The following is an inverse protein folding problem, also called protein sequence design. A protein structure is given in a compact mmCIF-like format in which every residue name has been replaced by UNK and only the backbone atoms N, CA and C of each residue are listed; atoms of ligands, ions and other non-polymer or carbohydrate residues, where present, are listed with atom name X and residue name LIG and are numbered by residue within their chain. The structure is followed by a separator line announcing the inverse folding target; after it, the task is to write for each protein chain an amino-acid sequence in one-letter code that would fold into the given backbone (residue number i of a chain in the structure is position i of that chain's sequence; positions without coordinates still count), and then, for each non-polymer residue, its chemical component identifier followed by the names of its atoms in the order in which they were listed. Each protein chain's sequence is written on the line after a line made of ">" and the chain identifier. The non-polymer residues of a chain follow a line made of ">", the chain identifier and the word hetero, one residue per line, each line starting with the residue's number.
data_IF_844551723283
#
_entry.id   IF_844551723283
#
_cell.length_a   1.000
_cell.length_b   1.000
_cell.length_c   1.000
_cell.angle_alpha   90.00
_cell.angle_beta   90.00
_cell.angle_gamma   90.00
#
_symmetry.space_group_name_H-M   'P 1'
#
loop_
_entity.id
_entity.type
_entity.pdbx_description
1 polymer ?
#
# COMPACT_ATOMS: atom_id res chain seq x y z
N UNK A 1 -8.19 -15.29 6.42
CA UNK A 1 -7.48 -14.32 5.96
C UNK A 1 -8.41 -12.61 5.66
N UNK A 2 -7.75 -11.74 5.63
CA UNK A 2 -8.22 -10.84 5.03
C UNK A 2 -7.33 -9.74 4.14
N UNK A 3 -7.56 -9.03 3.40
CA UNK A 3 -6.94 -7.82 2.67
C UNK A 3 -7.79 -7.05 2.58
N UNK A 4 -7.28 -5.95 2.76
CA UNK A 4 -7.77 -3.95 2.62
C UNK A 4 -6.73 -3.50 1.24
N UNK A 5 -7.76 -3.21 0.28
CA UNK A 5 -6.38 -2.57 -0.62
C UNK A 5 -7.42 -1.20 -0.51
N UNK A 6 -6.80 -0.30 -0.62
CA UNK A 6 -6.39 1.48 -0.89
C UNK A 6 -6.14 1.50 -2.35
N UNK A 7 -6.91 2.31 -2.88
CA UNK A 7 -6.38 2.59 -4.54
C UNK A 7 -6.29 4.09 -4.88
N UNK A 8 -5.37 4.23 -5.50
CA UNK A 8 -5.19 6.08 -5.61
C UNK A 8 -6.49 6.56 -6.72
N UNK A 9 -6.59 7.41 -6.90
CA UNK A 9 -7.74 8.12 -7.24
C UNK A 9 -7.34 8.46 -9.18
N UNK A 10 -6.03 8.16 -9.67
CA UNK A 10 -5.57 8.09 -10.70
C UNK A 10 -4.55 7.21 -11.06
N UNK A 11 -3.43 7.03 -12.25
CA UNK A 11 -2.53 6.52 -12.77
C UNK A 11 -1.61 7.24 -13.11
N UNK A 12 -1.58 8.59 -12.57
CA UNK A 12 -0.30 9.03 -12.69
C UNK A 12 0.78 9.08 -11.74
N UNK A 13 2.06 9.88 -12.43
CA UNK A 13 3.43 9.11 -11.98
C UNK A 13 3.75 9.98 -10.37
N UNK A 14 3.11 11.03 -9.83
CA UNK A 14 2.90 11.68 -8.91
C UNK A 14 2.16 10.64 -7.79
N UNK A 15 1.21 10.13 -8.36
CA UNK A 15 0.45 9.61 -7.66
C UNK A 15 0.91 7.89 -7.32
N UNK A 16 1.78 7.34 -8.20
CA UNK A 16 2.58 6.28 -8.19
C UNK A 16 3.94 6.98 -6.84
N UNK A 17 4.22 8.07 -6.95
CA UNK A 17 5.41 7.69 -6.00
C UNK A 17 4.46 8.60 -4.46
N UNK A 18 3.31 9.12 -4.01
CA UNK A 18 3.21 9.06 -3.54
C UNK A 18 2.58 7.66 -2.44
N UNK A 19 2.28 6.84 -3.25
CA UNK A 19 1.92 5.80 -3.01
C UNK A 19 2.57 4.93 -2.32
N UNK A 20 3.81 4.68 -3.39
CA UNK A 20 4.89 4.05 -2.93
C UNK A 20 5.97 4.75 -1.66
N UNK A 21 5.93 5.87 -1.64
CA UNK A 21 6.16 6.51 -0.32
C UNK A 21 5.33 6.29 0.86
N UNK A 22 3.87 6.04 0.98
CA UNK A 22 2.88 5.92 1.71
C UNK A 22 3.49 4.45 2.26
N UNK A 23 3.47 3.59 0.73
CA UNK A 23 3.90 1.75 1.35
C UNK A 23 4.99 1.66 2.29
N UNK A 24 5.97 2.68 1.64
CA UNK A 24 7.09 2.13 2.11
C UNK A 24 7.34 3.00 3.68
N UNK A 25 7.14 4.11 4.55
CA UNK A 25 6.60 4.36 5.67
C UNK A 25 5.48 3.80 6.67
N UNK A 26 4.79 2.81 5.92
CA UNK A 26 3.92 1.58 6.43
C UNK A 26 4.60 0.14 6.90
N UNK A 27 5.21 -0.46 5.59
CA UNK A 27 5.75 -1.86 5.48
C UNK A 27 5.93 -2.20 6.99
N UNK A 28 7.08 -1.64 7.18
CA UNK A 28 7.65 -2.15 8.37
C UNK A 28 7.38 -2.06 10.27
N UNK A 29 6.67 -1.09 10.32
CA UNK A 29 5.57 -0.61 11.61
C UNK A 29 4.12 -1.39 11.26
N UNK A 30 3.66 -1.57 10.35
CA UNK A 30 2.96 -2.91 10.34
C UNK A 30 3.03 -4.06 10.33
N UNK A 31 4.13 -4.56 9.88
CA UNK A 31 4.56 -6.16 10.20
C UNK A 31 4.91 -6.30 11.71
N UNK A 32 5.64 -5.09 12.10
CA UNK A 32 5.99 -5.22 13.61
C UNK A 32 5.16 -5.07 14.80
N UNK A 33 3.96 -4.33 14.70
CA UNK A 33 2.75 -4.14 14.97
C UNK A 33 1.86 -5.65 15.42
N UNK A 34 1.21 -5.80 14.13
CA UNK A 34 0.53 -6.88 13.62
C UNK A 34 1.43 -7.98 13.89
N UNK A 35 2.40 -8.33 13.31
CA UNK A 35 3.27 -9.93 13.31
C UNK A 35 3.93 -10.05 15.19
N UNK A 36 4.68 -8.76 15.14
CA UNK A 36 5.58 -9.29 16.18
C UNK A 36 5.06 -8.95 17.67
N UNK A 37 4.16 -7.64 17.77
CA UNK A 37 3.78 -7.31 19.27
C UNK A 37 2.57 -7.91 19.49
N UNK A 38 1.49 -8.03 18.22
CA UNK A 38 0.00 -8.65 18.51
C UNK A 38 -0.55 -10.17 18.20
N UNK A 39 0.45 -10.42 17.43
CA UNK A 39 1.07 -11.93 17.20
C UNK A 39 -0.43 -12.79 16.31
N UNK A 40 -0.75 -11.69 15.21
CA UNK A 40 -2.43 -12.04 14.77
C UNK A 40 -2.43 -12.84 14.03
N UNK A 41 -0.92 -13.45 13.25
CA UNK A 41 -1.16 -14.49 12.32
C UNK A 41 0.48 -14.87 11.58
N UNK A 42 -0.03 -15.63 10.70
CA UNK A 42 1.55 -16.23 10.09
C UNK A 42 1.60 -15.27 8.90
N UNK A 43 0.84 -14.75 8.23
CA UNK A 43 0.84 -13.60 6.90
C UNK A 43 0.52 -12.59 7.30
N UNK A 44 1.12 -11.38 7.27
CA UNK A 44 1.15 -10.23 7.92
C UNK A 44 2.12 -9.42 6.92
N UNK A 45 1.74 -8.13 6.28
CA UNK A 45 1.92 -7.22 5.61
C UNK A 45 1.50 -6.25 4.55
N UNK A 46 1.76 -4.75 5.05
CA UNK A 46 1.63 -3.78 4.20
C UNK A 46 2.78 -3.84 2.74
N UNK A 47 2.30 -3.40 1.63
CA UNK A 47 3.05 -3.16 0.65
C UNK A 47 2.24 -2.21 -0.39
N UNK A 48 3.20 -1.83 -1.45
CA UNK A 48 2.68 -0.91 -2.70
C UNK A 48 2.47 -1.97 -3.65
N UNK A 49 0.89 -1.85 -4.56
CA UNK A 49 0.46 -2.80 -5.33
C UNK A 49 -0.42 -2.34 -6.01
N UNK A 50 0.14 -1.77 -7.06
CA UNK A 50 -0.58 -1.25 -8.28
C UNK A 50 -1.45 -2.15 -9.06
N UNK A 51 -2.35 -2.52 -9.14
CA UNK A 51 -3.09 -2.91 -10.21
C UNK A 51 -3.15 -2.13 -11.72
N UNK A 52 -3.00 -2.96 -12.70
CA UNK A 52 -2.03 -2.44 -13.72
C UNK A 52 -0.85 -1.07 -13.36
N UNK A 53 -1.46 0.27 -14.16
CA UNK A 53 -1.13 2.09 -13.91
C UNK A 53 -1.41 2.24 -12.67
N UNK A 54 -2.78 1.87 -12.41
CA UNK A 54 -3.16 2.39 -11.25
C UNK A 54 -2.79 2.52 -9.29
N UNK A 55 -2.14 2.94 -9.00
CA UNK A 55 -1.37 2.50 -7.73
C UNK A 55 -2.37 1.88 -6.50
N UNK A 56 -1.39 1.65 -5.53
CA UNK A 56 -2.40 0.90 -4.33
C UNK A 56 -1.48 0.50 -3.34
N UNK A 57 -2.08 0.44 -2.43
CA UNK A 57 -1.58 -0.40 -1.07
C UNK A 57 -2.33 -1.19 -0.24
N UNK A 58 -1.78 -2.41 -0.20
CA UNK A 58 -2.42 -3.67 0.09
C UNK A 58 -2.20 -3.76 1.47
N UNK A 59 -2.84 -3.97 2.13
CA UNK A 59 -2.49 -4.51 3.85
C UNK A 59 -3.41 -5.72 3.78
N UNK A 60 -2.70 -6.76 4.52
CA UNK A 60 -2.94 -7.88 4.72
C UNK A 60 -2.60 -8.92 5.75
N UNK A 61 -3.09 -9.65 6.21
CA UNK A 61 -3.57 -10.47 7.17
C UNK A 61 -3.86 -11.87 7.41
N UNK A 62 -3.69 -12.87 7.68
CA UNK A 62 -4.02 -14.21 7.66
C UNK A 62 -3.70 -14.93 8.94
N UNK A 63 -5.11 -14.88 9.79
CA UNK A 63 -4.61 -15.14 11.06
C UNK A 63 -5.39 -16.34 11.04
N UNK A 64 -4.89 -17.99 11.67
CA UNK A 64 -5.79 -19.69 11.98
C UNK A 64 -6.61 -19.22 13.69
N UNK A 65 -6.34 -18.07 14.40
CA UNK A 65 -7.21 -18.09 15.65
C UNK A 65 -7.68 -16.44 15.43
N UNK A 66 -7.79 -15.70 15.22
CA UNK A 66 -8.90 -14.31 14.99
C UNK A 66 -9.61 -14.31 14.06
N UNK A 67 -10.67 -13.79 14.89
CA UNK A 67 -11.91 -13.30 13.85
C UNK A 67 -11.71 -12.42 12.79
N UNK A 68 -12.29 -12.13 11.47
CA UNK A 68 -12.23 -11.39 10.75
C UNK A 68 -12.49 -10.25 11.11
N UNK A 69 -13.41 -9.52 11.97
CA UNK A 69 -13.84 -7.92 12.36
C UNK A 69 -13.23 -7.21 13.64
N UNK A 70 -12.05 -8.74 14.32
CA UNK A 70 -11.28 -8.18 15.12
C UNK A 70 -9.86 -7.75 14.40
N UNK A 71 -9.17 -8.51 13.35
CA UNK A 71 -8.25 -8.37 12.73
C UNK A 71 -9.16 -6.98 11.78
N UNK A 72 -9.50 -6.40 11.33
CA UNK A 72 -10.22 -5.39 10.75
C UNK A 72 -10.29 -3.84 11.94
N UNK A 73 -10.72 -4.42 13.07
CA UNK A 73 -10.57 -3.00 13.79
C UNK A 73 -9.04 -2.80 13.86
N UNK A 74 -8.02 -4.05 14.54
CA UNK A 74 -7.23 -3.73 14.34
C UNK A 74 -6.13 -3.15 13.51
N UNK A 75 -6.57 -3.45 12.37
CA UNK A 75 -6.02 -2.90 10.80
C UNK A 75 -6.03 -1.12 10.79
N UNK A 76 -7.17 -0.90 11.52
CA UNK A 76 -8.02 0.92 11.46
C UNK A 76 -7.36 1.57 12.59
N UNK A 77 -7.49 0.63 13.24
CA UNK A 77 -6.60 1.08 14.65
C UNK A 77 -5.11 1.53 14.64
N UNK A 78 -4.42 0.76 13.73
CA UNK A 78 -2.48 0.63 13.10
C UNK A 78 -2.82 2.20 12.53
N UNK A 79 -3.57 1.68 11.42
CA UNK A 79 -3.99 3.34 10.61
C UNK A 79 -3.77 4.60 11.07
N UNK A 80 -4.73 4.55 11.89
CA UNK A 80 -4.90 5.77 12.78
C UNK A 80 -3.98 6.10 13.78
N UNK A 81 -2.97 5.20 14.27
CA UNK A 81 -1.91 5.16 15.43
C UNK A 81 -1.15 5.95 14.75
N UNK A 82 -0.15 5.55 13.58
CA UNK A 82 0.42 5.47 12.78
C UNK A 82 0.87 6.52 12.15
N UNK A 83 -0.55 7.51 11.06
CA UNK A 83 -0.69 9.01 10.95
C UNK A 83 -0.40 10.02 12.11
N UNK A 84 -0.84 9.35 13.07
CA UNK A 84 -0.12 10.55 14.42
C UNK A 84 1.32 9.96 14.60
N UNK A 85 1.97 8.96 14.70
CA UNK A 85 3.31 9.16 14.45
C UNK A 85 3.61 9.79 13.13
N UNK A 86 3.27 9.31 12.14
CA UNK A 86 4.32 9.96 10.72
C UNK A 86 4.23 12.00 10.65
N UNK A 87 2.35 12.21 11.28
CA UNK A 87 2.27 13.09 11.57
C UNK A 87 3.28 14.06 12.42
N UNK A 88 4.17 13.41 13.38
CA UNK A 88 4.94 13.90 14.25
C UNK A 88 5.97 13.80 13.67
N UNK A 89 6.63 13.53 12.44
CA UNK A 89 8.00 13.56 12.34
C UNK A 89 7.81 14.82 11.36
N UNK A 90 9.40 15.29 11.91
CA UNK A 90 9.94 16.54 10.95
C UNK A 90 10.54 16.00 9.48
N UNK A 91 10.51 17.37 8.97
CA UNK A 91 11.20 17.07 7.55
C UNK A 91 12.61 16.50 7.46
N UNK A 92 13.34 16.39 8.27
CA UNK A 92 14.40 15.24 8.17
C UNK A 92 14.48 14.08 8.04
N UNK A 93 12.95 13.41 8.89
CA UNK A 93 12.75 12.31 8.95
C UNK A 93 12.05 11.91 7.13
N UNK A 94 10.97 13.11 6.73
CA UNK A 94 10.89 12.54 5.54
C UNK A 94 12.09 12.69 4.28
N UNK A 95 12.77 13.32 4.82
CA UNK A 95 14.15 13.42 3.85
C UNK A 95 14.77 11.79 3.32
N UNK A 96 15.19 11.17 4.82
CA UNK A 96 15.37 10.19 4.88
C UNK A 96 14.55 9.20 4.25
N UNK A 97 13.44 9.10 4.29
CA UNK A 97 12.83 7.77 3.75
C UNK A 97 12.49 8.29 2.09
N UNK A 98 12.48 9.73 1.55
CA UNK A 98 12.80 9.91 0.28
C UNK A 98 13.88 9.52 -0.28
N UNK A 99 14.79 9.70 0.31
CA UNK A 99 16.29 9.61 -0.27
C UNK A 99 16.57 7.78 -0.20
N UNK A 100 15.94 7.22 0.49
CA UNK A 100 15.85 5.61 0.33
C UNK A 100 15.12 5.09 -0.59
N UNK A 101 13.82 5.34 -1.29
CA UNK A 101 13.38 5.13 -1.85
C UNK A 101 13.78 5.60 -3.13
N UNK A 102 14.55 7.28 -3.44
CA UNK A 102 15.38 6.99 -4.56
C UNK A 102 16.33 6.60 -4.80
N UNK A 103 16.90 6.17 -4.08
CA UNK A 103 18.32 4.87 -4.38
C UNK A 103 17.57 3.29 -4.38
N UNK A 104 16.42 3.27 -4.33
CA UNK A 104 15.79 1.85 -4.74
C UNK A 104 15.35 2.03 -6.11
N UNK A 105 14.75 3.32 -6.94
CA UNK A 105 14.44 3.30 -7.99
C UNK A 105 15.70 3.99 -8.68
N UNK A 106 17.11 4.46 -8.30
CA UNK A 106 18.06 4.37 -9.38
C UNK A 106 18.82 3.73 -9.37
N UNK A 107 18.59 2.19 -8.55
CA UNK A 107 19.39 0.87 -9.02
C UNK A 107 18.87 0.41 -10.14
N UNK A 108 20.55 0.31 -10.71
CA UNK A 108 20.48 -0.09 -12.26
C UNK A 108 20.00 -1.80 -12.00
N UNK A 109 19.28 -2.24 -13.32
CA UNK A 109 19.51 -3.43 -13.62
C UNK A 109 20.42 -4.15 -13.26
N UNK A 110 20.83 -5.33 -12.78
CA UNK A 110 22.08 -5.82 -12.79
C UNK A 110 22.75 -6.68 -13.63
N UNK A 111 21.84 -7.22 -14.84
CA UNK A 111 21.91 -8.19 -15.20
C UNK A 111 20.74 -7.68 -16.91
N UNK A 112 21.39 -8.47 -18.10
CA UNK A 112 19.94 -8.10 -19.49
C UNK A 112 18.67 -8.74 -18.97
N UNK A 113 18.24 -9.92 -18.29
CA UNK A 113 17.27 -10.65 -18.03
C UNK A 113 16.24 -9.24 -17.24
N UNK A 114 16.89 -8.84 -16.27
CA UNK A 114 16.22 -7.55 -15.09
C UNK A 114 15.73 -6.23 -16.05
N UNK A 115 17.15 -5.83 -17.13
CA UNK A 115 16.39 -4.62 -18.27
C UNK A 115 15.80 -4.96 -19.05
N UNK A 116 15.55 -6.25 -19.68
CA UNK A 116 14.75 -6.79 -20.82
C UNK A 116 13.25 -6.59 -19.93
N UNK A 117 13.13 -7.26 -18.32
CA UNK A 117 11.59 -7.34 -17.51
C UNK A 117 10.86 -6.10 -17.49
N UNK A 118 12.02 -4.68 -17.56
CA UNK A 118 11.66 -2.98 -17.37
C UNK A 118 11.34 -2.98 -18.37
N UNK A 119 11.75 -3.07 -19.60
CA UNK A 119 10.98 -2.56 -21.07
C UNK A 119 9.92 -3.41 -21.28
N UNK A 120 9.51 -4.46 -20.73
CA UNK A 120 8.52 -4.93 -20.82
C UNK A 120 7.52 -5.05 -20.25
N UNK A 121 7.95 -4.47 -19.00
CA UNK A 121 6.70 -3.68 -17.87
C UNK A 121 6.37 -2.72 -18.55
N UNK A 122 7.11 -1.77 -19.58
CA UNK A 122 6.43 -0.49 -19.95
C UNK A 122 5.50 -0.53 -20.89
N UNK A 123 6.04 -1.65 -21.79
CA UNK A 123 4.98 -2.04 -22.83
C UNK A 123 3.80 -2.60 -22.41
N UNK A 124 3.79 -3.29 -21.45
CA UNK A 124 2.47 -4.12 -20.82
C UNK A 124 1.92 -2.67 -20.31
N UNK A 125 2.33 -1.56 -19.60
CA UNK A 125 1.43 -0.71 -18.90
C UNK A 125 1.53 0.25 -20.28
N UNK A 126 1.90 0.19 -21.40
CA UNK A 126 1.63 1.64 -22.21
C UNK A 126 2.82 2.95 -21.69
N UNK A 127 3.51 2.50 -21.12
CA UNK A 127 4.70 3.70 -20.94
C UNK A 127 5.57 3.86 -22.03
N UNK A 128 4.81 4.70 -23.47
CA UNK A 128 5.28 4.50 -24.42
C UNK A 128 7.00 5.24 -24.48
N UNK A 129 7.24 5.91 -23.96
CA UNK A 129 8.67 7.35 -23.80
C UNK A 129 9.61 6.15 -23.08
N UNK A 130 9.45 4.86 -22.84
CA UNK A 130 10.38 4.38 -21.71
C UNK A 130 11.33 4.84 -20.88
N UNK A 131 10.71 6.10 -20.80
CA UNK A 131 11.43 6.70 -20.13
C UNK A 131 10.24 7.10 -18.37
N UNK A 132 9.83 5.87 -18.27
CA UNK A 132 8.83 5.92 -16.65
C UNK A 132 9.78 5.89 -15.49
N UNK A 133 10.51 5.30 -15.10
CA UNK A 133 11.67 5.48 -14.19
C UNK A 133 12.20 6.73 -14.32
N UNK A 134 12.57 7.63 -15.25
CA UNK A 134 12.92 8.95 -15.11
C UNK A 134 11.84 10.00 -14.27
N UNK A 135 10.58 9.75 -14.74
CA UNK A 135 9.31 10.32 -14.60
C UNK A 135 9.55 10.10 -12.98
N UNK A 136 9.43 8.93 -12.59
CA UNK A 136 8.96 8.67 -10.93
C UNK A 136 10.22 9.29 -9.83
N UNK A 137 11.41 9.05 -10.63
CA UNK A 137 12.78 9.95 -9.74
C UNK A 137 11.58 11.46 -9.72
N UNK A 138 11.96 11.85 -11.29
CA UNK A 138 11.53 13.48 -10.60
C UNK A 138 10.06 13.59 -9.89
N UNK A 139 9.32 12.75 -10.07
CA UNK A 139 8.22 13.52 -9.31
C UNK A 139 8.52 13.16 -7.65
N UNK A 140 9.23 12.01 -7.43
CA UNK A 140 9.53 11.56 -5.80
C UNK A 140 10.54 12.82 -5.66
N UNK A 141 11.43 13.37 -6.41
CA UNK A 141 12.38 14.85 -5.62
C UNK A 141 11.46 15.96 -5.35
N UNK A 142 10.63 15.94 -6.50
CA UNK A 142 9.60 17.10 -6.01
C UNK A 142 8.83 16.93 -4.75
N UNK A 143 8.41 15.95 -4.67
CA UNK A 143 7.65 15.35 -3.22
C UNK A 143 7.69 16.15 -2.00
N UNK A 144 6.90 16.71 -1.30
CA UNK A 144 6.72 17.17 0.16
C UNK A 144 6.43 15.79 0.87
N UNK A 145 6.46 17.03 2.37
CA UNK A 145 5.98 15.76 3.15
C UNK A 145 5.05 16.20 3.30
N UNK A 146 4.41 17.27 3.19
CA UNK A 146 2.70 17.87 2.95
C UNK A 146 2.29 16.57 2.36
N UNK A 147 2.61 16.54 0.83
CA UNK A 147 1.81 15.45 -0.16
C UNK A 147 1.78 14.13 0.94
N UNK A 148 2.76 13.62 1.43
CA UNK A 148 2.68 12.55 2.07
C UNK A 148 1.49 12.23 3.16
N UNK A 149 1.15 13.21 3.87
CA UNK A 149 0.19 13.86 5.05
C UNK A 149 -1.32 13.79 4.52
N UNK A 150 -1.12 14.25 3.36
CA UNK A 150 -2.56 13.97 2.46
C UNK A 150 -2.71 13.17 1.64
N UNK A 151 -1.90 12.41 1.30
CA UNK A 151 -2.02 11.13 0.45
C UNK A 151 -2.61 10.40 1.85
N UNK A 152 -1.90 10.33 2.60
CA UNK A 152 -2.45 9.10 3.81
C UNK A 152 -3.97 9.17 4.58
N UNK A 153 -3.64 10.80 4.67
CA UNK A 153 -5.36 11.25 5.34
C UNK A 153 -6.65 10.89 3.70
N UNK A 154 -6.05 11.08 2.73
CA UNK A 154 -7.24 10.54 1.34
C UNK A 154 -7.47 9.64 1.08
N UNK A 155 -6.38 8.90 1.13
CA UNK A 155 -5.95 7.04 0.95
C UNK A 155 -6.93 6.08 2.07
N UNK A 156 -6.46 6.64 3.43
CA UNK A 156 -6.47 5.60 4.59
C UNK A 156 -7.97 6.11 5.64
N UNK A 157 -7.69 7.18 5.32
CA UNK A 157 -8.55 7.86 6.80
C UNK A 157 -10.07 8.43 6.16
N UNK A 158 -9.95 8.84 5.18
CA UNK A 158 -11.17 9.59 4.77
C UNK A 158 -12.57 8.64 4.40
N UNK A 159 -13.56 9.58 4.67
CA UNK A 159 -14.70 8.41 4.72
C UNK A 159 -15.08 8.27 3.39
N UNK A 160 -14.91 8.55 2.41
CA UNK A 160 -15.26 8.10 0.48
C UNK A 160 -13.72 7.74 0.15
N UNK A 161 -12.89 7.18 0.52
CA UNK A 161 -11.61 6.57 0.30
C UNK A 161 -12.26 5.21 -0.64
N UNK A 162 -11.59 5.13 -1.61
CA UNK A 162 -11.23 3.63 -2.69
C UNK A 162 -10.69 2.73 -1.52
N UNK A 163 -11.86 1.87 -1.50
CA UNK A 163 -11.56 0.86 -0.38
C UNK A 163 -12.10 -0.26 -0.70
N UNK A 164 -11.35 -1.66 -1.15
CA UNK A 164 -11.54 -2.89 -1.25
C UNK A 164 -11.57 -4.15 -0.14
N UNK A 165 -12.16 -4.57 0.58
CA UNK A 165 -12.40 -5.69 1.57
C UNK A 165 -12.65 -6.93 1.13
N UNK A 166 -11.44 -7.51 1.03
CA UNK A 166 -11.51 -9.01 1.01
C UNK A 166 -11.38 -10.01 1.70
N UNK A 167 -12.54 -10.65 2.26
CA UNK A 167 -11.95 -11.77 3.53
C UNK A 167 -12.36 -13.33 3.06
N UNK A 168 -11.76 -14.08 3.91
CA UNK A 168 -11.99 -15.35 3.58
C UNK A 168 -11.97 -15.70 5.02
N UNK A 169 -13.31 -15.95 5.32
CA UNK A 169 -13.71 -16.59 6.90
C UNK A 169 -12.98 -17.68 7.16
N UNK A 170 -12.29 -18.27 8.21
CA UNK A 170 -11.69 -19.22 8.62
C UNK A 170 -12.97 -19.70 9.86
N UNK A 171 -12.24 -20.90 10.28
CA UNK A 171 -12.64 -21.68 11.89
C UNK A 171 -13.18 -20.58 13.01
N UNK A 172 -12.26 -19.20 12.95
CA UNK A 172 -12.97 -18.53 13.52
C UNK A 172 -13.46 -17.64 13.47
N UNK A 173 -14.60 -17.32 12.35
CA UNK A 173 -15.94 -16.34 11.76
C UNK A 173 -15.24 -15.35 11.43
N UNK A 174 -16.47 -14.70 11.13
CA UNK A 174 -16.53 -13.18 10.83
C UNK A 174 -17.43 -12.53 11.52
N UNK A 175 -17.28 -11.51 12.72
CA UNK A 175 -18.10 -10.74 13.20
C UNK A 175 -17.96 -9.24 13.22
N UNK A 176 -19.24 -8.63 12.97
CA UNK A 176 -18.96 -7.14 13.09
C UNK A 176 -18.60 -6.77 12.12
N UNK A 177 -18.32 -7.14 10.75
CA UNK A 177 -17.91 -6.72 9.03
C UNK A 177 -19.63 -6.04 9.11
N UNK A 178 -19.77 -4.80 8.56
CA UNK A 178 -20.83 -4.42 8.06
C UNK A 178 -21.66 -5.23 6.76
N UNK A 179 -22.74 -5.64 6.53
CA UNK A 179 -23.09 -6.08 5.08
C UNK A 179 -23.01 -4.96 4.02
N UNK A 180 -21.22 -4.92 3.90
CA UNK A 180 -21.30 -3.89 2.42
C UNK A 180 -20.66 -4.55 1.56
N UNK A 181 -22.11 -5.19 0.70
CA UNK A 181 -21.81 -5.83 -0.81
C UNK A 181 -20.96 -6.41 -0.99
N UNK A 182 -20.86 -8.02 -0.22
CA UNK A 182 -20.13 -8.91 -1.07
C UNK A 182 -20.66 -9.71 -2.07
N UNK A 183 -19.56 -9.51 -3.47
CA UNK A 183 -19.76 -10.05 -4.44
C UNK A 183 -19.13 -11.41 -3.96
N UNK A 184 -20.30 -12.29 -3.84
CA UNK A 184 -20.28 -13.65 -4.08
C UNK A 184 -19.53 -14.26 -5.41
N UNK A 185 -18.53 -15.40 -5.59
CA UNK A 185 -18.50 -15.60 -6.62
C UNK A 185 -19.22 -16.51 -7.71
N UNK A 186 -20.54 -16.67 -6.80
CA UNK A 186 -21.32 -17.23 -7.36
C UNK A 186 -22.40 -15.87 -8.34
N UNK A 187 -22.45 -15.21 -8.26
CA UNK A 187 -22.97 -13.64 -8.80
C UNK A 187 -22.24 -13.31 -10.22
N UNK A 188 -20.65 -13.67 -10.24
CA UNK A 188 -20.12 -13.50 -11.72
C UNK A 188 -19.97 -14.68 -12.88
N UNK A 189 -21.45 -15.44 -12.85
CA UNK A 189 -21.93 -16.01 -13.99
C UNK A 189 -22.80 -15.11 -15.15
#
# INVERSE_FOLDING_TARGET
>A
ALIRYFQAPSDDVKQQMHFAMLAQVLESPFFHSLRTEQQLGYVVGARYFPLLRVPGIIFMVQSPSHDIGDINRRIEQFIHEQFNFVAAQGDAWFEQQRQALLTQLQEKPKNQAEQTEEFWNDILLDYTGFNHRQQQIAALQGMTRQDLLDTYRNALLASKRRELLLVSPGQAGMTGLRDNVSMKYSDIN
#
